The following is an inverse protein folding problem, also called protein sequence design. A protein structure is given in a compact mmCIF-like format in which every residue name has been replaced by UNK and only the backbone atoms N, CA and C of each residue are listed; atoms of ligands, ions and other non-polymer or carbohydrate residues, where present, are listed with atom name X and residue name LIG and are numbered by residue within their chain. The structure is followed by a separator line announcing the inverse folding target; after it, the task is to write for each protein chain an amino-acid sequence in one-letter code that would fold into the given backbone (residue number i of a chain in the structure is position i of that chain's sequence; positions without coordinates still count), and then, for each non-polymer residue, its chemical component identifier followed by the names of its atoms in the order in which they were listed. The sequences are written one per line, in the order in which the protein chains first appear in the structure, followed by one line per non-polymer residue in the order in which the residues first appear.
data_IF_523459230778
#
_entry.id   IF_523459230778
#
_cell.length_a   1.000
_cell.length_b   1.000
_cell.length_c   1.000
_cell.angle_alpha   90.00
_cell.angle_beta   90.00
_cell.angle_gamma   90.00
#
_symmetry.space_group_name_H-M   'P 1'
#
loop_
_entity.id
_entity.type
_entity.pdbx_description
1 polymer ?
#
# COMPACT_ATOMS: atom_id res chain seq x y z
N UNK A 1 -18.28 8.83 -8.14
CA UNK A 1 -16.55 7.98 -8.19
C UNK A 1 -16.56 6.56 -7.97
N UNK A 2 -15.52 6.18 -9.02
CA UNK A 2 -15.49 4.64 -9.39
C UNK A 2 -15.35 4.03 -8.09
N UNK A 3 -15.77 2.75 -8.05
CA UNK A 3 -15.54 1.94 -6.78
C UNK A 3 -14.77 1.13 -6.69
N UNK A 4 -13.59 0.90 -5.86
CA UNK A 4 -12.55 -0.09 -5.75
C UNK A 4 -13.23 -1.69 -4.81
N UNK A 5 -13.07 -2.84 -5.27
CA UNK A 5 -13.18 -3.95 -4.79
C UNK A 5 -11.93 -4.35 -3.75
N UNK A 6 -11.65 -4.47 -2.14
CA UNK A 6 -10.41 -4.93 -2.42
C UNK A 6 -10.88 -6.31 -2.15
N UNK A 7 -9.81 -7.45 -2.26
CA UNK A 7 -9.73 -8.93 -2.45
C UNK A 7 -7.84 -9.51 -2.17
N UNK A 8 -8.05 -10.42 -0.94
CA UNK A 8 -7.16 -10.81 -1.03
C UNK A 8 -6.11 -11.49 -2.04
N UNK A 9 -4.79 -11.28 -1.88
CA UNK A 9 -3.57 -11.20 -3.32
C UNK A 9 -3.60 -13.05 -3.30
N UNK A 10 -4.19 -13.40 -4.47
CA UNK A 10 -3.53 -14.88 -4.89
C UNK A 10 -2.25 -15.26 -5.59
N UNK A 11 -2.06 -16.35 -5.78
CA UNK A 11 -0.84 -16.78 -6.23
C UNK A 11 -0.56 -16.36 -7.62
N UNK A 12 -1.92 -15.92 -8.50
CA UNK A 12 -2.08 -15.52 -9.82
C UNK A 12 -2.06 -14.09 -10.02
N UNK A 13 -1.96 -13.34 -8.70
CA UNK A 13 -1.27 -11.97 -8.68
C UNK A 13 0.16 -11.48 -8.84
N UNK A 14 0.90 -12.70 -8.79
CA UNK A 14 2.20 -12.20 -8.48
C UNK A 14 2.82 -11.47 -9.28
N UNK A 15 2.78 -11.78 -10.73
CA UNK A 15 3.15 -11.38 -11.63
C UNK A 15 2.92 -10.32 -11.99
N UNK A 16 1.24 -9.34 -11.95
CA UNK A 16 0.54 -8.20 -11.88
C UNK A 16 1.25 -7.42 -10.91
N UNK A 17 1.43 -7.85 -9.42
CA UNK A 17 1.97 -7.00 -8.35
C UNK A 17 3.68 -6.41 -8.54
N UNK A 18 4.38 -7.56 -8.93
CA UNK A 18 5.66 -7.67 -9.57
C UNK A 18 5.40 -6.25 -10.31
N UNK A 19 4.53 -6.39 -11.26
CA UNK A 19 4.43 -4.74 -12.22
C UNK A 19 3.74 -3.46 -11.78
N UNK A 20 3.26 -3.53 -10.91
CA UNK A 20 2.65 -2.64 -9.39
C UNK A 20 3.84 -2.31 -9.11
N UNK A 21 4.93 -2.84 -8.51
CA UNK A 21 5.57 -2.38 -7.65
C UNK A 21 7.15 -1.76 -8.21
N UNK A 22 7.19 -2.87 -9.65
CA UNK A 22 8.24 -1.88 -10.78
C UNK A 22 7.58 -0.94 -11.31
N UNK A 23 6.54 -0.88 -11.60
CA UNK A 23 5.80 1.17 -12.14
C UNK A 23 5.89 1.87 -11.01
N UNK A 24 5.66 1.51 -9.83
CA UNK A 24 5.33 2.53 -8.11
C UNK A 24 6.45 2.69 -8.07
N UNK A 25 7.59 2.20 -8.12
CA UNK A 25 9.10 2.63 -7.61
C UNK A 25 10.15 3.08 -8.52
N UNK A 26 10.55 4.00 -8.89
CA UNK A 26 11.97 4.33 -9.22
C UNK A 26 12.94 3.61 -9.35
N UNK A 27 13.13 2.86 -8.05
CA UNK A 27 14.26 1.65 -8.14
C UNK A 27 13.54 0.34 -8.28
N UNK A 28 14.43 -0.75 -9.39
CA UNK A 28 13.91 -1.76 -9.48
C UNK A 28 13.53 -2.78 -7.75
N UNK A 29 12.25 -3.17 -7.44
CA UNK A 29 12.25 -4.07 -6.86
C UNK A 29 13.50 -5.32 -6.38
N UNK A 30 14.50 -5.55 -6.81
CA UNK A 30 15.93 -6.30 -6.47
C UNK A 30 17.03 -5.35 -6.02
N UNK A 31 16.67 -3.84 -5.78
CA UNK A 31 17.60 -3.52 -4.90
C UNK A 31 16.98 -2.63 -3.48
N UNK A 32 15.64 -2.83 -3.22
CA UNK A 32 14.90 -1.72 -2.27
C UNK A 32 14.63 -2.68 -1.51
N UNK A 33 14.32 -4.08 -1.07
CA UNK A 33 14.30 -4.75 -0.06
C UNK A 33 14.70 -6.46 -0.73
N UNK A 34 15.66 -7.02 -0.07
CA UNK A 34 15.39 -8.36 0.07
C UNK A 34 14.67 -9.00 0.74
N UNK A 35 13.21 -9.92 -0.05
CA UNK A 35 12.15 -10.50 0.56
C UNK A 35 10.98 -9.61 0.70
N UNK A 36 9.82 -9.07 -0.11
CA UNK A 36 8.50 -9.52 0.13
C UNK A 36 8.34 -10.66 -0.12
N UNK A 37 8.24 -11.76 0.60
CA UNK A 37 7.61 -12.77 1.15
C UNK A 37 6.34 -13.15 0.76
N UNK A 38 6.25 -13.22 -0.53
CA UNK A 38 4.63 -13.44 -1.25
C UNK A 38 4.03 -14.52 -0.26
N UNK A 39 4.62 -15.78 -0.64
CA UNK A 39 4.24 -16.87 0.52
C UNK A 39 3.84 -16.57 1.96
N UNK A 40 4.04 -15.55 2.32
CA UNK A 40 4.18 -15.44 4.04
C UNK A 40 2.89 -13.81 3.49
N UNK A 41 2.79 -13.63 2.89
CA UNK A 41 1.57 -12.57 2.54
C UNK A 41 0.36 -13.35 2.14
N UNK A 42 0.50 -14.55 1.36
CA UNK A 42 -0.92 -15.11 1.26
C UNK A 42 -0.75 -15.82 1.90
N UNK A 43 0.16 -16.58 2.96
CA UNK A 43 -0.04 -17.16 3.97
C UNK A 43 -1.07 -16.67 5.33
N UNK A 44 -0.61 -15.52 5.62
CA UNK A 44 -0.90 -14.85 6.83
C UNK A 44 -1.96 -14.20 6.39
N UNK A 45 -2.46 -13.80 4.97
CA UNK A 45 -3.94 -13.28 4.51
C UNK A 45 -3.96 -11.48 4.88
N UNK A 46 -2.40 -10.53 4.56
CA UNK A 46 -2.03 -9.44 4.88
C UNK A 46 -1.52 -8.74 4.04
N UNK A 47 -2.57 -9.23 2.54
CA UNK A 47 -2.34 -8.18 1.44
C UNK A 47 -3.41 -8.68 0.69
N UNK A 48 -3.68 -7.53 -0.13
CA UNK A 48 -5.14 -7.01 -1.12
C UNK A 48 -4.79 -6.52 -2.32
N UNK A 49 -5.09 -6.99 -2.99
CA UNK A 49 -5.69 -5.95 -4.38
C UNK A 49 -6.50 -5.40 -4.80
N UNK A 50 -6.75 -4.27 -5.16
CA UNK A 50 -7.47 -3.20 -5.46
C UNK A 50 -8.26 -3.55 -7.00
N UNK A 51 -9.28 -3.56 -7.44
CA UNK A 51 -10.14 -3.95 -8.81
C UNK A 51 -10.79 -3.04 -8.87
N UNK A 52 -10.76 -2.18 -10.10
CA UNK A 52 -11.92 -1.66 -10.71
C UNK A 52 -12.00 -2.34 -12.09
N UNK A 53 -13.43 -2.39 -11.83
CA UNK A 53 -14.22 -3.01 -12.89
C UNK A 53 -13.76 -4.33 -13.43
N UNK A 54 -13.02 -5.36 -12.54
CA UNK A 54 -12.21 -6.79 -12.73
C UNK A 54 -11.10 -6.67 -12.61
N UNK A 55 -10.30 -5.13 -12.89
CA UNK A 55 -8.78 -5.26 -12.99
C UNK A 55 -8.31 -4.65 -12.13
N UNK A 56 -7.26 -5.36 -11.82
CA UNK A 56 -6.14 -5.33 -10.77
C UNK A 56 -5.85 -3.22 -11.21
N UNK A 57 -5.41 -2.80 -9.96
CA UNK A 57 -4.91 -1.64 -10.17
C UNK A 57 -3.96 -0.88 -9.30
N UNK A 58 -4.00 -2.00 -8.11
CA UNK A 58 -2.78 -1.58 -7.13
C UNK A 58 -2.75 -2.42 -6.26
N UNK A 59 -2.04 -1.98 -5.18
CA UNK A 59 -2.21 -3.24 -3.78
C UNK A 59 -2.10 -3.25 -2.69
N UNK A 60 -2.56 -3.70 -1.20
CA UNK A 60 -1.63 -2.70 0.13
C UNK A 60 -1.52 -3.88 0.45
N UNK A 61 -0.62 -3.95 1.48
CA UNK A 61 -0.09 -4.99 2.38
C UNK A 61 0.39 -4.49 3.50
N UNK A 62 0.19 -5.63 4.26
CA UNK A 62 0.80 -5.28 5.89
C UNK A 62 1.61 -6.32 6.48
N UNK A 63 2.58 -5.50 7.03
CA UNK A 63 3.95 -6.14 7.25
C UNK A 63 4.20 -6.94 8.96
N UNK A 64 4.89 -7.28 9.17
CA UNK A 64 5.07 -7.64 10.81
C UNK A 64 4.76 -6.46 11.32
N UNK A 65 3.78 -6.21 12.88
CA UNK A 65 3.88 -4.56 13.48
C UNK A 65 2.65 -3.71 12.47
N UNK A 66 2.50 -4.32 11.82
CA UNK A 66 1.25 -3.73 11.09
C UNK A 66 1.77 -2.22 10.35
N UNK A 67 2.81 -2.56 9.50
CA UNK A 67 3.57 -1.90 9.03
C UNK A 67 2.92 -1.86 7.46
N UNK A 68 2.55 -1.02 6.68
CA UNK A 68 1.69 -0.88 5.99
C UNK A 68 2.81 -0.28 4.50
N UNK A 69 2.49 -1.36 3.24
CA UNK A 69 2.90 -0.99 1.87
C UNK A 69 1.76 -0.58 0.98
N UNK A 70 1.82 0.46 -0.02
CA UNK A 70 0.25 0.70 -0.97
C UNK A 70 1.39 0.86 -2.23
N UNK A 71 0.76 0.56 -3.58
CA UNK A 71 0.87 1.14 -4.79
C UNK A 71 -0.14 0.63 -5.47
N UNK A 72 -0.09 1.87 -6.16
CA UNK A 72 -1.46 2.18 -7.24
C UNK A 72 -0.70 2.41 -8.33
N UNK A 73 -0.80 1.71 -9.68
CA UNK A 73 -0.36 1.86 -11.38
C UNK A 73 -0.52 2.95 -11.47
N UNK A 74 0.70 4.08 -12.21
CA UNK A 74 0.41 5.17 -12.32
C UNK A 74 -0.72 5.97 -13.02
N UNK A 75 -1.23 5.43 -14.31
CA UNK A 75 -2.77 5.94 -14.85
C UNK A 75 -3.41 6.09 -13.92
N UNK A 76 -3.34 5.31 -12.93
CA UNK A 76 -4.57 5.23 -11.70
C UNK A 76 -4.27 6.47 -10.75
N UNK A 77 -3.03 6.80 -10.30
CA UNK A 77 -3.16 7.89 -9.37
C UNK A 77 -3.42 9.09 -9.42
N UNK A 78 -3.61 9.62 -8.32
CA UNK A 78 -4.36 11.23 -8.16
C UNK A 78 -6.23 11.33 -8.25
N UNK A 79 -6.55 9.74 -8.59
CA UNK A 79 -7.62 9.72 -9.11
C UNK A 79 -8.62 9.23 -7.82
N UNK A 80 -8.23 9.34 -6.47
CA UNK A 80 -8.82 9.20 -4.85
C UNK A 80 -8.68 7.31 -4.81
N UNK A 81 -8.46 6.46 -5.55
CA UNK A 81 -7.84 5.12 -5.30
C UNK A 81 -7.20 4.63 -4.35
N UNK A 82 -6.24 5.65 -3.94
CA UNK A 82 -5.11 5.70 -2.76
C UNK A 82 -6.11 5.70 -1.56
N UNK A 83 -6.83 6.44 -1.32
CA UNK A 83 -7.42 6.75 0.07
C UNK A 83 -8.58 5.75 -0.22
N UNK A 84 -9.33 5.52 -1.10
CA UNK A 84 -10.23 4.17 -0.99
C UNK A 84 -9.45 2.53 -1.10
N UNK A 85 -8.67 2.35 -1.08
CA UNK A 85 -7.67 1.35 -0.36
C UNK A 85 -7.05 1.02 1.14
N UNK A 86 -7.01 2.58 1.62
CA UNK A 86 -6.61 2.84 2.44
C UNK A 86 -7.95 2.71 3.66
N UNK A 87 -9.14 3.28 3.30
CA UNK A 87 -10.32 3.21 3.93
C UNK A 87 -11.02 2.02 3.73
N UNK A 88 -11.05 1.05 2.98
CA UNK A 88 -11.41 -0.17 3.02
C UNK A 88 -10.69 -1.59 3.63
N UNK A 89 -9.45 -0.89 4.04
CA UNK A 89 -8.55 -2.10 4.49
C UNK A 89 -9.32 -2.78 5.74
N UNK A 90 -9.50 -4.27 5.50
CA UNK A 90 -10.22 -5.19 6.68
C UNK A 90 -9.49 -5.34 7.79
N UNK A 91 -9.25 -4.34 8.62
CA UNK A 91 -8.36 -4.30 9.62
C UNK A 91 -9.20 -3.44 10.73
N UNK A 92 -8.93 -4.19 12.26
CA UNK A 92 -9.93 -3.58 13.42
C UNK A 92 -8.66 -3.47 14.77
N UNK A 93 -9.54 -2.81 15.50
CA UNK A 93 -8.57 -2.80 16.37
C UNK A 93 -7.13 -2.79 16.37
N UNK A 94 -6.62 -2.30 15.94
CA UNK A 94 -5.18 -2.43 15.57
C UNK A 94 -4.41 -0.87 15.07
N UNK A 95 -3.30 -0.45 15.61
CA UNK A 95 -2.66 0.81 15.06
C UNK A 95 -2.07 0.59 13.58
N UNK A 96 -1.90 0.86 12.17
CA UNK A 96 -1.27 0.53 10.91
C UNK A 96 -0.22 1.75 10.82
N UNK A 97 0.86 1.60 10.63
CA UNK A 97 2.15 2.22 10.34
C UNK A 97 2.66 2.53 9.05
N UNK A 98 3.15 3.86 8.79
CA UNK A 98 3.64 4.11 7.41
C UNK A 98 5.05 4.75 7.48
N UNK A 99 5.62 4.58 6.67
CA UNK A 99 7.03 4.83 6.85
C UNK A 99 6.95 4.96 5.30
N UNK A 100 7.46 6.67 5.43
CA UNK A 100 7.34 7.48 3.77
C UNK A 100 8.85 8.18 3.75
N UNK A 101 9.35 8.19 2.47
CA UNK A 101 10.45 9.14 2.61
C UNK A 101 9.32 10.65 2.42
N UNK A 102 10.71 11.59 2.74
CA UNK A 102 10.15 12.89 3.05
C UNK A 102 9.91 13.50 1.82
N UNK A 103 10.48 12.95 0.61
CA UNK A 103 10.50 13.07 -0.62
C UNK A 103 9.22 12.48 -1.59
N UNK A 104 8.66 12.04 -0.92
CA UNK A 104 7.49 11.32 -1.51
C UNK A 104 6.26 12.24 -1.20
N UNK A 105 6.52 13.76 -1.53
CA UNK A 105 4.90 14.36 -0.82
C UNK A 105 3.66 13.61 -1.35
N UNK A 106 3.55 13.07 -2.04
CA UNK A 106 1.91 12.98 -2.89
C UNK A 106 1.62 11.43 -2.06
N UNK A 107 3.02 10.42 -1.64
CA UNK A 107 2.41 9.91 -0.42
C UNK A 107 1.98 9.87 0.98
N UNK A 108 2.58 10.95 1.44
CA UNK A 108 2.45 11.99 2.19
C UNK A 108 0.86 12.37 2.33
N UNK A 109 0.53 13.45 1.65
CA UNK A 109 -0.63 14.01 1.77
C UNK A 109 -1.68 12.72 1.13
N UNK A 110 -1.89 11.57 0.66
CA UNK A 110 -2.50 10.79 0.34
C UNK A 110 -2.85 9.98 1.98
N UNK A 111 -1.84 9.52 3.05
CA UNK A 111 -2.13 9.44 4.50
C UNK A 111 -2.82 10.13 5.29
N UNK A 112 -2.51 11.63 5.27
CA UNK A 112 -3.01 12.41 5.75
C UNK A 112 -4.62 12.84 5.29
N UNK A 113 -4.72 12.38 3.88
CA UNK A 113 -5.91 12.45 3.35
C UNK A 113 -7.25 11.22 3.73
N UNK A 114 -6.53 10.15 4.81
CA UNK A 114 -6.73 8.96 5.01
C UNK A 114 -7.06 8.88 6.60
N UNK A 115 -6.72 9.79 7.44
CA UNK A 115 -7.06 10.35 8.65
C UNK A 115 -5.59 9.58 9.38
N UNK A 116 -4.56 9.85 8.71
CA UNK A 116 -2.91 8.81 9.10
C UNK A 116 -2.67 10.39 9.86
N UNK A 117 -2.04 10.12 11.19
CA UNK A 117 -1.50 11.46 11.48
C UNK A 117 0.00 10.95 11.98
N UNK A 118 0.91 12.35 12.09
CA UNK A 118 2.28 12.20 12.00
C UNK A 118 2.39 11.75 13.51
N UNK A 119 3.59 10.24 13.68
CA UNK A 119 4.30 9.85 15.18
C UNK A 119 5.58 10.42 15.13
N UNK A 120 6.14 10.63 13.73
CA UNK A 120 7.84 10.70 14.10
C UNK A 120 8.49 10.84 12.93
N UNK A 121 9.38 12.39 12.71
CA UNK A 121 9.81 12.42 11.98
C UNK A 121 11.51 12.83 11.73
N UNK A 122 12.16 12.31 11.06
CA UNK A 122 13.54 11.68 10.66
C UNK A 122 14.25 13.22 9.49
N UNK A 123 15.32 13.52 9.09
CA UNK A 123 15.50 13.79 8.44
C UNK A 123 15.25 13.22 6.34
N UNK A 124 15.24 12.14 6.66
CA UNK A 124 15.36 11.66 5.42
C UNK A 124 13.65 10.54 5.09
N UNK A 125 12.75 10.68 6.43
CA UNK A 125 11.10 9.81 6.83
C UNK A 125 10.55 10.45 7.39
N UNK A 126 9.20 10.57 6.99
CA UNK A 126 8.32 10.91 8.02
C UNK A 126 7.54 9.47 8.80
N UNK A 127 7.21 8.82 10.14
CA UNK A 127 6.14 7.82 10.48
C UNK A 127 5.16 8.33 10.44
N UNK A 128 4.03 8.00 9.79
CA UNK A 128 2.76 8.12 10.12
C UNK A 128 1.62 6.61 10.78
N UNK A 129 0.49 6.90 11.61
CA UNK A 129 -0.07 5.98 11.99
C UNK A 129 -1.57 6.68 11.81
N UNK A 130 -2.54 5.31 11.36
CA UNK A 130 -3.77 5.56 12.10
C UNK A 130 -4.35 4.21 12.93
N UNK A 131 -4.78 4.36 14.03
CA UNK A 131 -6.00 4.05 14.49
C UNK A 131 -7.09 3.26 13.93
N UNK A 132 -7.10 2.45 13.59
CA UNK A 132 -8.15 1.22 13.03
C UNK A 132 -9.42 0.79 14.25
#
# INVERSE_FOLDING_TARGET
MANIILRNITQEDFSKICIFYSQAHITPVEDQEPSINFEKIIKKKCGWVAELDGNPIGCICLYDKNWIHISVLPEYRLKGFGKQMLEKLPVKDMTVWAKIPNSNVAAIKLFQSADYTDYDFTRDYVIMQRKY
#
